data_IF_359150301599
#
_entry.id   IF_359150301599
#
_cell.length_a   1.000
_cell.length_b   1.000
_cell.length_c   1.000
_cell.angle_alpha   90.00
_cell.angle_beta   90.00
_cell.angle_gamma   90.00
#
_symmetry.space_group_name_H-M   'P 1'
#
loop_
_entity.id
_entity.type
_entity.pdbx_description
1 polymer ?
#
# COMPACT_ATOMS: atom_id res chain seq x y z
N UNK A 1 24.70 -23.42 2.68
CA UNK A 1 23.38 -23.95 1.53
C UNK A 1 23.38 -25.14 0.74
N UNK A 2 24.38 -25.91 0.42
CA UNK A 2 24.79 -26.42 -0.27
C UNK A 2 24.03 -27.81 -0.06
N UNK A 3 22.94 -28.57 -1.25
CA UNK A 3 22.22 -29.56 -0.60
C UNK A 3 20.77 -28.70 -0.62
N UNK A 4 20.45 -28.14 -0.15
CA UNK A 4 18.99 -27.46 0.11
C UNK A 4 17.94 -27.27 -1.09
N UNK A 5 16.41 -27.35 -0.51
CA UNK A 5 15.93 -26.76 -1.60
C UNK A 5 16.28 -24.70 -1.58
N UNK A 6 16.69 -24.35 -0.94
CA UNK A 6 16.67 -23.18 -0.84
C UNK A 6 17.74 -22.58 -2.35
N UNK A 7 19.12 -23.47 -2.30
CA UNK A 7 20.11 -23.48 -3.04
C UNK A 7 19.21 -23.84 -4.26
N UNK A 8 18.16 -24.44 -4.73
CA UNK A 8 17.91 -24.71 -5.77
C UNK A 8 16.49 -23.76 -6.36
N UNK A 9 16.23 -22.59 -5.23
CA UNK A 9 15.35 -21.54 -5.42
C UNK A 9 16.40 -20.45 -5.67
N UNK A 10 17.82 -20.55 -5.21
CA UNK A 10 18.40 -19.15 -5.32
C UNK A 10 19.65 -19.66 -7.07
N UNK A 11 19.21 -20.53 -7.52
CA UNK A 11 19.65 -21.10 -8.53
C UNK A 11 18.45 -20.72 -9.39
N UNK A 12 17.31 -21.18 -9.53
CA UNK A 12 16.16 -20.34 -10.18
C UNK A 12 16.10 -19.38 -10.25
N UNK A 13 16.29 -18.28 -9.69
CA UNK A 13 16.49 -17.24 -9.66
C UNK A 13 17.66 -16.54 -10.18
N UNK A 14 19.08 -17.08 -10.16
CA UNK A 14 19.93 -16.86 -10.81
C UNK A 14 20.06 -16.81 -12.60
N UNK A 15 18.99 -17.54 -12.55
CA UNK A 15 18.77 -18.20 -13.83
C UNK A 15 17.45 -17.24 -14.37
N UNK A 16 17.42 -16.46 -14.52
CA UNK A 16 15.95 -15.70 -14.53
C UNK A 16 15.28 -16.81 -14.73
N UNK A 17 14.58 -17.73 -14.48
CA UNK A 17 13.53 -19.02 -14.41
C UNK A 17 12.38 -17.94 -13.17
N UNK A 18 12.79 -17.53 -12.46
CA UNK A 18 11.38 -17.01 -11.79
C UNK A 18 11.34 -15.28 -12.20
N UNK A 19 10.03 -14.80 -13.16
CA UNK A 19 9.52 -13.87 -12.99
C UNK A 19 9.51 -13.36 -12.30
N UNK A 20 10.08 -11.87 -11.86
CA UNK A 20 9.17 -10.93 -10.65
C UNK A 20 8.99 -9.56 -11.20
N UNK A 21 7.83 -9.04 -10.86
CA UNK A 21 7.30 -7.50 -10.86
C UNK A 21 6.86 -6.88 -9.03
N UNK A 22 7.83 -5.54 -9.49
CA UNK A 22 7.96 -4.41 -8.76
C UNK A 22 7.61 -3.34 -8.76
N UNK A 23 6.29 -3.06 -7.71
CA UNK A 23 5.66 -2.10 -7.46
C UNK A 23 6.71 -1.11 -6.50
N UNK A 24 7.45 -0.12 -6.57
CA UNK A 24 8.51 0.83 -5.49
C UNK A 24 7.63 1.60 -4.74
N UNK A 25 8.30 1.69 -3.65
CA UNK A 25 7.88 2.68 -3.02
C UNK A 25 7.80 4.30 -3.47
N UNK A 26 8.78 4.55 -4.09
CA UNK A 26 8.82 5.74 -5.17
C UNK A 26 8.30 6.05 -6.48
N UNK A 27 7.17 6.06 -6.53
CA UNK A 27 6.39 6.19 -8.02
C UNK A 27 6.57 7.29 -8.70
N UNK A 28 6.95 8.47 -8.39
CA UNK A 28 7.53 9.40 -9.03
C UNK A 28 8.74 9.35 -10.05
N UNK A 29 9.29 8.19 -9.81
CA UNK A 29 10.24 7.16 -10.30
C UNK A 29 9.84 6.86 -11.70
N UNK A 30 8.48 6.65 -11.72
CA UNK A 30 7.86 6.51 -13.12
C UNK A 30 7.72 7.63 -14.30
N UNK A 31 7.94 8.66 -13.84
CA UNK A 31 7.37 9.97 -14.16
C UNK A 31 8.50 10.04 -15.42
N UNK A 32 9.65 10.24 -14.39
CA UNK A 32 10.97 10.17 -14.41
C UNK A 32 11.73 9.29 -15.70
N UNK A 33 11.35 8.24 -15.80
CA UNK A 33 11.73 7.30 -16.76
C UNK A 33 11.13 7.14 -18.08
N UNK A 34 9.58 7.41 -17.75
CA UNK A 34 8.33 7.41 -19.10
C UNK A 34 7.55 8.74 -19.24
N UNK A 35 8.04 9.07 -20.63
CA UNK A 35 7.40 10.62 -20.95
C UNK A 35 5.73 9.73 -21.36
N UNK A 36 4.99 10.37 -21.51
CA UNK A 36 3.57 9.90 -22.14
C UNK A 36 2.38 10.11 -20.99
N UNK A 37 1.19 9.34 -22.03
CA UNK A 37 -0.19 9.01 -21.03
C UNK A 37 0.22 7.54 -20.30
N UNK A 38 -0.68 7.47 -19.15
CA UNK A 38 -1.16 6.59 -18.42
C UNK A 38 -1.38 5.08 -19.42
N UNK A 39 -2.16 5.40 -20.29
CA UNK A 39 -2.65 4.55 -21.13
C UNK A 39 -1.54 4.02 -22.55
N UNK A 40 -0.48 4.61 -22.81
CA UNK A 40 0.51 4.27 -23.05
C UNK A 40 1.53 3.42 -22.71
N UNK A 41 1.97 3.73 -21.03
CA UNK A 41 2.44 3.20 -20.43
C UNK A 41 1.82 1.93 -19.94
N UNK A 42 0.40 1.87 -20.12
CA UNK A 42 -0.12 0.56 -19.63
C UNK A 42 -0.35 -0.66 -20.91
N UNK A 43 -0.77 -0.02 -22.36
CA UNK A 43 -0.13 -0.49 -23.21
C UNK A 43 1.40 -1.30 -23.21
N UNK A 44 2.03 -0.57 -23.16
CA UNK A 44 3.35 -1.12 -23.21
C UNK A 44 3.86 -2.05 -22.40
N UNK A 45 3.15 -2.45 -20.68
CA UNK A 45 3.41 -3.27 -20.25
C UNK A 45 2.57 -4.10 -19.67
N UNK A 46 1.46 -4.24 -20.01
CA UNK A 46 0.08 -5.04 -20.24
C UNK A 46 0.66 -6.29 -20.66
N UNK A 47 1.51 -7.22 -20.15
CA UNK A 47 1.37 -8.85 -20.53
C UNK A 47 0.74 -9.63 -20.48
N UNK A 48 -0.10 -9.88 -19.68
CA UNK A 48 -1.14 -10.47 -19.00
C UNK A 48 -2.83 -10.11 -19.93
N UNK A 49 -3.07 -8.96 -20.67
CA UNK A 49 -3.91 -8.44 -21.08
C UNK A 49 -5.42 -7.58 -19.77
N UNK A 50 -4.67 -7.74 -19.19
CA UNK A 50 -6.06 -7.35 -17.96
C UNK A 50 -6.07 -5.88 -17.23
N UNK A 51 -5.54 -4.91 -18.11
CA UNK A 51 -4.79 -3.49 -17.65
C UNK A 51 -6.28 -2.74 -17.78
N UNK A 52 -7.36 -2.99 -18.76
CA UNK A 52 -8.25 -2.71 -18.49
C UNK A 52 -9.33 -2.85 -17.26
N UNK A 53 -9.50 -4.30 -17.28
CA UNK A 53 -10.17 -4.83 -16.38
C UNK A 53 -9.86 -4.21 -14.95
N UNK A 54 -8.19 -3.91 -14.44
CA UNK A 54 -7.86 -3.34 -13.27
C UNK A 54 -8.18 -1.86 -13.48
N UNK A 55 -7.96 -0.94 -14.23
CA UNK A 55 -8.25 0.23 -14.53
C UNK A 55 -9.83 0.60 -13.86
N UNK A 56 -10.64 -0.24 -14.11
CA UNK A 56 -11.96 0.13 -14.11
C UNK A 56 -12.23 -0.43 -12.10
N UNK A 57 -11.59 -1.24 -11.68
CA UNK A 57 -11.77 -2.01 -10.37
C UNK A 57 -11.01 -0.56 -9.22
N UNK A 58 -9.69 0.06 -10.31
CA UNK A 58 -9.03 1.17 -9.38
C UNK A 58 -9.33 2.54 -9.89
N UNK A 59 -10.49 2.32 -10.40
CA UNK A 59 -11.28 3.73 -10.75
C UNK A 59 -10.07 4.84 -11.84
N UNK A 60 -9.81 4.69 -12.80
CA UNK A 60 -8.17 5.38 -13.25
C UNK A 60 -8.77 6.08 -14.52
N UNK A 61 -10.35 5.37 -14.97
CA UNK A 61 -10.57 5.88 -16.81
C UNK A 61 -10.52 6.98 -16.77
N UNK A 62 -10.37 7.94 -16.03
CA UNK A 62 -10.81 9.45 -16.16
C UNK A 62 -9.21 9.53 -16.29
N UNK A 63 -8.30 9.28 -15.87
CA UNK A 63 -6.87 9.52 -15.80
C UNK A 63 -5.89 8.77 -16.79
N UNK A 64 -6.53 8.43 -17.68
CA UNK A 64 -5.66 7.38 -18.57
C UNK A 64 -5.02 8.53 -19.69
N UNK A 65 -5.90 9.22 -20.35
CA UNK A 65 -5.41 10.06 -21.40
C UNK A 65 -4.69 11.10 -20.94
N UNK A 66 -4.62 11.41 -19.49
CA UNK A 66 -3.82 12.29 -19.05
C UNK A 66 -1.90 12.27 -18.99
N UNK A 67 -1.24 13.67 -19.10
CA UNK A 67 0.17 13.03 -18.56
C UNK A 67 0.24 12.57 -17.29
N UNK A 68 1.54 11.47 -17.50
CA UNK A 68 1.81 11.04 -16.07
C UNK A 68 1.90 12.15 -14.99
N UNK A 69 2.75 13.19 -15.46
CA UNK A 69 2.96 14.50 -14.33
C UNK A 69 2.33 15.21 -14.09
N UNK A 70 0.82 15.01 -14.57
CA UNK A 70 -0.42 15.74 -14.35
C UNK A 70 -1.61 14.83 -13.18
N UNK A 71 -0.94 13.46 -13.08
CA UNK A 71 -1.83 12.73 -12.24
C UNK A 71 -1.48 12.99 -11.00
N UNK A 72 -2.28 13.20 -10.07
CA UNK A 72 -2.66 13.06 -8.44
C UNK A 72 -1.49 11.82 -8.28
N UNK A 73 -0.99 12.24 -6.55
CA UNK A 73 -0.22 11.27 -6.08
C UNK A 73 -0.96 9.93 -6.23
N UNK A 74 -2.41 9.38 -5.69
CA UNK A 74 -3.08 8.44 -5.43
C UNK A 74 -3.29 8.03 -6.70
N UNK A 75 -3.41 8.56 -8.09
CA UNK A 75 -3.97 8.08 -9.12
C UNK A 75 -2.46 7.38 -10.05
N UNK A 76 -1.22 8.16 -9.87
CA UNK A 76 -0.19 7.87 -10.17
C UNK A 76 0.78 6.03 -9.49
N UNK A 77 0.04 6.09 -7.92
CA UNK A 77 -0.23 5.28 -7.05
C UNK A 77 -0.86 3.72 -7.77
N UNK A 78 -1.74 4.12 -8.13
CA UNK A 78 -2.95 3.52 -8.21
C UNK A 78 -2.63 2.76 -9.31
N UNK A 79 -1.91 3.75 -10.33
CA UNK A 79 -1.57 3.34 -11.65
C UNK A 79 -0.36 2.57 -12.06
N UNK A 80 0.83 2.84 -11.01
CA UNK A 80 1.82 2.07 -10.79
C UNK A 80 1.35 0.18 -10.28
N UNK A 81 0.43 0.10 -9.31
CA UNK A 81 -0.13 -1.13 -8.75
C UNK A 81 -0.66 -1.76 -10.27
N UNK A 82 -1.39 -0.97 -11.22
CA UNK A 82 -2.05 -1.68 -12.28
C UNK A 82 -0.78 -1.97 -13.24
N UNK A 83 0.32 -1.52 -13.69
CA UNK A 83 1.33 -1.85 -14.09
C UNK A 83 1.88 -2.94 -13.89
N UNK A 84 2.46 -2.67 -12.53
CA UNK A 84 3.08 -4.38 -11.94
C UNK A 84 2.13 -5.08 -11.76
N UNK A 85 0.73 -5.13 -11.55
CA UNK A 85 -0.56 -6.75 -11.69
C UNK A 85 -0.37 -7.05 -13.08
N UNK A 86 -0.39 -5.96 -14.24
CA UNK A 86 -0.46 -6.42 -15.85
C UNK A 86 0.40 -7.34 -16.22
N UNK A 87 1.76 -7.25 -15.75
CA UNK A 87 3.32 -8.04 -16.07
C UNK A 87 2.49 -9.80 -15.66
N UNK A 88 3.42 -10.58 -16.27
CA UNK A 88 3.13 -11.78 -16.26
C UNK A 88 4.35 -12.58 -15.33
N UNK A 89 4.20 -12.07 -14.08
CA UNK A 89 5.10 -12.80 -13.28
C UNK A 89 4.95 -14.28 -12.44
N UNK A 90 5.96 -14.35 -11.41
CA UNK A 90 5.82 -15.50 -10.52
C UNK A 90 5.67 -15.17 -8.93
N UNK A 91 6.54 -13.98 -9.06
CA UNK A 91 6.46 -13.27 -8.04
C UNK A 91 6.42 -11.74 -7.76
N UNK A 92 5.47 -11.26 -7.36
CA UNK A 92 4.91 -9.89 -7.07
C UNK A 92 5.31 -8.82 -5.57
N UNK A 93 5.90 -7.84 -5.77
CA UNK A 93 6.22 -6.86 -4.55
C UNK A 93 5.62 -6.08 -4.89
N UNK A 94 5.23 -5.22 -3.49
CA UNK A 94 4.26 -4.31 -3.47
C UNK A 94 4.95 -3.59 -2.12
N UNK A 95 5.48 -2.36 -2.52
CA UNK A 95 6.16 -1.79 -1.27
C UNK A 95 5.28 -0.17 -1.28
N UNK A 96 4.48 -0.46 0.11
CA UNK A 96 3.85 0.78 0.03
C UNK A 96 2.29 1.08 -0.41
N UNK A 97 1.56 0.18 -1.25
CA UNK A 97 1.01 0.16 -2.37
C UNK A 97 -0.63 0.99 -2.29
N UNK A 98 -1.20 1.17 -1.00
CA UNK A 98 -2.01 1.73 -0.75
C UNK A 98 -1.74 3.30 -0.53
N UNK A 99 -0.56 4.34 -0.75
CA UNK A 99 0.17 5.81 -0.13
C UNK A 99 -1.15 5.89 -0.95
N UNK A 100 -1.00 7.54 -0.17
CA UNK A 100 -1.71 8.51 -1.50
C UNK A 100 -3.34 8.35 -1.27
N UNK A 101 -3.75 6.94 -1.09
CA UNK A 101 -5.37 6.82 -1.29
C UNK A 101 -5.91 7.15 -0.57
N UNK A 102 -7.48 6.94 -0.39
CA UNK A 102 -8.49 6.73 0.49
C UNK A 102 -9.27 5.84 0.60
N UNK A 103 -9.91 5.47 1.44
CA UNK A 103 -10.46 4.32 2.20
C UNK A 103 -10.55 3.63 0.88
N UNK A 104 -12.05 4.28 0.14
CA UNK A 104 -12.08 3.12 -1.33
C UNK A 104 -11.27 2.53 -1.80
N UNK A 105 -10.50 3.54 -2.19
CA UNK A 105 -9.20 3.55 -3.40
C UNK A 105 -8.23 2.45 -2.57
N UNK A 106 -8.10 2.65 -1.55
CA UNK A 106 -6.96 1.25 -0.33
C UNK A 106 -7.56 0.16 -0.23
N UNK A 107 -9.15 -0.07 -0.63
CA UNK A 107 -9.87 -1.42 -0.66
C UNK A 107 -9.75 -2.02 -1.79
N UNK A 108 -10.20 -1.30 -2.61
CA UNK A 108 -9.37 -1.32 -4.63
C UNK A 108 -8.21 -1.98 -5.30
N UNK A 109 -7.04 -1.22 -4.55
CA UNK A 109 -5.99 -1.97 -4.31
C UNK A 109 -5.58 -3.36 -3.37
N UNK A 110 -6.37 -3.42 -2.44
CA UNK A 110 -6.19 -4.47 -1.62
C UNK A 110 -6.65 -5.63 -2.38
N UNK A 111 -8.13 -5.54 -3.21
CA UNK A 111 -8.90 -6.55 -3.76
C UNK A 111 -7.97 -6.86 -5.34
N UNK A 112 -7.28 -5.93 -5.36
CA UNK A 112 -6.32 -6.44 -6.70
C UNK A 112 -4.92 -7.12 -6.56
N UNK A 113 -4.57 -6.90 -5.46
CA UNK A 113 -3.17 -7.67 -4.87
C UNK A 113 -3.86 -9.06 -4.32
N UNK A 114 -4.74 -8.81 -3.51
CA UNK A 114 -5.13 -10.16 -3.25
C UNK A 114 -5.55 -11.38 -4.37
N UNK A 115 -6.36 -10.85 -5.73
CA UNK A 115 -6.54 -11.37 -6.91
C UNK A 115 -5.39 -12.20 -6.69
N UNK A 116 -4.05 -12.04 -7.07
CA UNK A 116 -2.99 -12.08 -7.38
C UNK A 116 -2.66 -13.33 -7.26
N UNK A 117 -2.79 -13.51 -5.58
CA UNK A 117 -2.70 -15.05 -4.48
C UNK A 117 -3.78 -15.60 -4.93
N UNK A 118 -5.44 -15.50 -5.11
CA UNK A 118 -5.88 -16.25 -6.17
C UNK A 118 -5.69 -17.00 -6.93
N UNK A 119 -5.19 -16.34 -8.06
CA UNK A 119 -4.66 -17.10 -9.32
C UNK A 119 -3.37 -17.78 -8.82
N UNK A 120 -3.10 -17.99 -7.51
CA UNK A 120 -1.56 -18.90 -7.10
C UNK A 120 -0.15 -18.30 -7.81
N UNK A 121 -0.31 -16.80 -7.44
CA UNK A 121 0.98 -16.17 -7.52
C UNK A 121 1.50 -16.12 -6.24
N UNK A 122 2.79 -15.71 -6.49
CA UNK A 122 3.04 -15.78 -4.89
C UNK A 122 3.45 -13.57 -4.60
N UNK A 123 2.74 -13.32 -3.71
CA UNK A 123 2.35 -12.33 -3.03
C UNK A 123 3.54 -11.44 -2.06
N UNK A 124 3.92 -10.15 -2.10
CA UNK A 124 4.90 -10.11 -0.89
C UNK A 124 4.09 -8.18 -0.97
N UNK A 125 4.03 -7.67 0.08
CA UNK A 125 3.41 -6.19 0.63
C UNK A 125 4.33 -5.94 1.83
N UNK A 126 4.66 -4.74 1.77
CA UNK A 126 5.54 -3.79 2.87
C UNK A 126 4.07 -2.98 2.84
N UNK A 127 3.77 -2.83 4.26
CA UNK A 127 2.47 -2.09 4.50
C UNK A 127 2.72 -1.51 6.07
N UNK A 128 2.22 -0.21 6.24
CA UNK A 128 1.74 0.45 7.37
C UNK A 128 0.47 0.16 8.16
N UNK A 129 -0.35 -0.01 7.04
CA UNK A 129 -1.92 0.12 7.67
C UNK A 129 -2.53 -1.44 7.70
N UNK A 130 -2.54 -1.39 9.09
CA UNK A 130 -2.68 -2.55 9.85
C UNK A 130 -4.09 -3.69 9.75
N UNK A 131 -5.00 -2.32 9.20
CA UNK A 131 -6.34 -3.00 8.76
C UNK A 131 -6.28 -3.85 6.74
N UNK A 132 -5.13 -2.77 6.46
CA UNK A 132 -4.99 -3.36 4.91
C UNK A 132 -4.21 -5.12 4.79
N UNK A 133 -3.34 -5.05 6.20
CA UNK A 133 -2.51 -6.58 6.23
C UNK A 133 -2.78 -7.57 6.61
N UNK A 134 -4.45 -7.23 7.91
CA UNK A 134 -4.78 -7.97 7.71
C UNK A 134 -6.34 -8.89 7.22
N UNK A 135 -6.48 -7.64 5.97
CA UNK A 135 -7.25 -7.97 4.62
C UNK A 135 -6.68 -9.16 3.88
N UNK A 136 -5.23 -8.05 3.57
CA UNK A 136 -4.08 -9.03 2.27
C UNK A 136 -3.51 -10.43 2.64
N UNK A 137 -3.05 -10.50 4.42
CA UNK A 137 -2.08 -11.60 4.20
C UNK A 137 -2.27 -12.42 4.96
N UNK A 138 -1.80 -13.88 4.85
CA UNK A 138 -1.55 -14.95 5.09
C UNK A 138 -1.13 -14.91 6.89
N UNK A 139 0.40 -14.26 6.16
CA UNK A 139 1.58 -14.05 7.07
C UNK A 139 2.16 -12.99 7.16
N UNK A 140 2.52 -12.74 8.08
CA UNK A 140 3.66 -11.44 8.56
C UNK A 140 4.62 -11.76 9.39
N UNK A 141 5.91 -10.79 8.71
CA UNK A 141 7.12 -11.16 9.18
C UNK A 141 7.32 -9.05 9.54
N UNK A 142 8.13 -9.43 11.06
CA UNK A 142 7.90 -8.42 11.55
C UNK A 142 9.64 -7.46 10.96
N UNK A 143 9.51 -6.32 10.70
CA UNK A 143 11.32 -5.62 10.30
C UNK A 143 11.36 -4.40 11.69
N UNK A 144 12.59 -5.24 12.19
CA UNK A 144 12.60 -3.90 13.57
C UNK A 144 14.17 -3.54 13.19
N UNK A 145 14.61 -2.50 14.00
CA UNK A 145 16.00 -2.34 14.43
C UNK A 145 16.64 -0.70 14.21
N UNK A 146 17.87 -0.28 14.28
CA UNK A 146 18.30 0.66 14.73
C UNK A 146 18.70 1.17 13.25
N UNK A 147 18.07 2.81 12.75
CA UNK A 147 18.49 3.29 11.94
C UNK A 147 20.24 3.56 11.92
N UNK A 148 20.65 3.03 10.73
CA UNK A 148 22.31 3.96 10.08
C UNK A 148 22.99 2.47 10.98
N UNK A 149 22.48 1.82 12.19
CA UNK A 149 22.96 0.66 12.34
C UNK A 149 22.73 -0.87 12.46
N UNK A 150 21.39 -0.96 12.42
CA UNK A 150 20.77 -2.19 11.84
C UNK A 150 19.38 -2.52 11.75
N UNK A 151 18.77 -3.59 10.75
CA UNK A 151 17.59 -3.89 10.41
C UNK A 151 17.55 -5.33 10.54
N UNK A 152 16.78 -6.18 11.27
CA UNK A 152 16.42 -7.57 10.89
C UNK A 152 15.28 -7.80 11.00
N UNK A 153 14.63 -8.79 9.93
CA UNK A 153 13.20 -8.97 9.88
C UNK A 153 13.05 -10.20 10.83
N UNK A 154 12.19 -10.33 11.13
CA UNK A 154 11.53 -11.57 12.00
C UNK A 154 11.51 -12.80 11.35
N UNK A 155 10.85 -13.71 12.34
CA UNK A 155 10.76 -15.13 11.53
C UNK A 155 9.06 -14.85 11.12
N UNK A 156 8.93 -15.76 10.60
CA UNK A 156 7.00 -15.86 9.46
C UNK A 156 6.37 -16.15 10.97
N UNK A 157 4.95 -15.52 11.01
CA UNK A 157 3.93 -15.58 11.82
C UNK A 157 2.95 -15.30 10.78
N UNK A 158 1.60 -15.99 11.48
CA UNK A 158 0.44 -15.89 11.45
C UNK A 158 -0.13 -14.49 11.32
N UNK A 159 -1.41 -13.85 10.37
CA UNK A 159 -0.93 -12.44 10.73
C UNK A 159 -1.68 -12.11 11.51
N UNK A 160 -2.87 -12.60 12.56
CA UNK A 160 -3.33 -12.12 14.03
C UNK A 160 -2.01 -12.25 14.92
N UNK A 161 -1.05 -12.79 14.73
CA UNK A 161 -0.20 -13.16 15.46
C UNK A 161 0.75 -12.07 15.64
N UNK A 162 1.22 -11.88 14.37
CA UNK A 162 2.23 -10.98 14.36
C UNK A 162 1.38 -9.43 14.28
N UNK A 163 0.48 -9.42 13.89
CA UNK A 163 -0.58 -8.13 14.41
C UNK A 163 -0.04 -7.19 15.67
N UNK A 164 -0.48 -8.60 16.73
CA UNK A 164 -0.54 -8.62 18.04
C UNK A 164 0.68 -8.46 18.79
N UNK A 165 2.07 -8.80 18.17
CA UNK A 165 3.72 -8.72 18.10
C UNK A 165 3.82 -7.32 18.28
N UNK A 166 3.38 -6.90 16.75
CA UNK A 166 3.71 -5.40 16.38
C UNK A 166 2.69 -4.73 17.46
N UNK A 167 2.05 -4.88 18.04
CA UNK A 167 1.25 -3.51 18.95
C UNK A 167 1.93 -4.31 20.06
N UNK A 168 2.03 -4.92 20.75
CA UNK A 168 3.00 -5.20 21.97
C UNK A 168 4.50 -4.94 22.10
N UNK A 169 5.07 -4.68 20.70
CA UNK A 169 6.31 -4.24 20.70
C UNK A 169 7.13 -5.09 20.88
N UNK A 170 7.17 -6.49 21.07
CA UNK A 170 7.96 -7.90 21.47
C UNK A 170 7.74 -8.44 20.77
N UNK A 171 8.63 -9.47 20.21
CA UNK A 171 9.01 -11.03 19.59
C UNK A 171 9.23 -11.54 20.64
N UNK A 172 8.37 -12.52 20.87
CA UNK A 172 8.99 -13.56 21.55
C UNK A 172 9.99 -14.45 21.35
N UNK A 173 9.62 -15.04 20.43
CA UNK A 173 10.65 -15.96 19.65
C UNK A 173 12.08 -15.17 19.74
N UNK A 174 12.48 -14.13 19.04
CA UNK A 174 13.85 -13.44 19.26
C UNK A 174 14.22 -13.45 20.82
N UNK A 175 13.46 -13.26 21.92
CA UNK A 175 13.44 -12.31 22.80
C UNK A 175 13.88 -10.90 23.05
N UNK A 176 13.13 -10.29 21.96
CA UNK A 176 13.77 -9.06 21.69
C UNK A 176 12.94 -7.57 21.75
N UNK A 177 12.49 -6.99 22.07
CA UNK A 177 11.77 -6.11 22.76
C UNK A 177 12.64 -4.59 21.82
N UNK A 178 11.45 -4.47 20.62
CA UNK A 178 12.00 -3.74 19.72
C UNK A 178 10.91 -1.94 19.70
N UNK A 179 10.11 -1.78 21.24
CA UNK A 179 9.34 -0.80 21.23
C UNK A 179 9.28 -1.20 23.05
N UNK A 180 9.17 0.29 23.47
CA UNK A 180 9.13 -0.07 25.16
C UNK A 180 7.90 0.38 25.72
N UNK A 181 6.96 0.70 24.61
CA UNK A 181 5.58 0.76 25.35
C UNK A 181 4.31 0.49 24.11
N UNK A 182 3.75 -0.70 24.72
CA UNK A 182 2.89 -1.39 24.09
C UNK A 182 1.59 -0.87 23.75
N UNK A 183 1.11 -0.50 22.13
CA UNK A 183 -0.15 0.14 22.15
C UNK A 183 -1.45 -0.25 22.85
N UNK A 184 -1.94 0.29 23.87
CA UNK A 184 -3.00 0.03 24.51
C UNK A 184 -4.42 0.77 24.08
N UNK A 185 -5.76 0.09 23.41
CA UNK A 185 -6.34 0.86 22.91
C UNK A 185 -7.73 0.55 24.60
N UNK A 186 -8.28 2.03 25.13
CA UNK A 186 -8.94 1.89 26.07
C UNK A 186 -10.16 2.31 25.31
N UNK A 187 -11.07 1.77 25.96
CA UNK A 187 -12.65 1.76 25.56
C UNK A 187 -12.46 3.18 26.20
N UNK A 188 -13.04 4.49 25.94
CA UNK A 188 -13.27 5.26 26.52
C UNK A 188 -14.82 5.30 26.84
N UNK A 189 -15.01 4.59 28.32
CA UNK A 189 -16.49 4.74 29.13
C UNK A 189 -16.66 6.00 29.50
N UNK A 190 -16.21 7.28 29.14
CA UNK A 190 -16.38 8.48 29.69
C UNK A 190 -17.37 9.03 28.89
N UNK A 191 -18.56 9.02 28.80
CA UNK A 191 -19.22 10.46 27.98
C UNK A 191 -18.61 11.56 28.60
N UNK A 192 -17.52 12.00 28.68
CA UNK A 192 -17.21 13.49 28.53
C UNK A 192 -17.85 13.88 27.93
N UNK A 193 -19.21 14.96 28.32
CA UNK A 193 -19.57 15.59 27.34
C UNK A 193 -18.40 16.85 27.19
N UNK A 194 -17.92 16.91 25.73
CA UNK A 194 -17.39 17.92 25.21
C UNK A 194 -17.60 19.21 25.76
N UNK A 195 -17.14 19.60 26.58
CA UNK A 195 -17.31 20.87 27.13
C UNK A 195 -16.69 22.01 26.21
N UNK A 196 -17.62 21.97 25.16
CA UNK A 196 -17.37 23.03 24.11
C UNK A 196 -16.64 24.66 24.52
N UNK A 197 -15.76 24.34 24.89
CA UNK A 197 -15.00 25.63 25.15
C UNK A 197 -15.51 27.29 24.02
N UNK A 198 -15.14 28.55 24.15
CA UNK A 198 -15.16 29.61 23.18
C UNK A 198 -14.76 29.48 22.31
N UNK A 199 -15.53 29.53 21.13
CA UNK A 199 -14.60 28.95 19.55
C UNK A 199 -13.11 30.25 19.40
N UNK A 200 -12.83 29.46 19.20
CA UNK A 200 -11.04 29.59 18.38
C UNK A 200 -11.25 30.66 17.42
N UNK A 201 -12.03 29.86 16.82
CA UNK A 201 -12.19 30.17 14.98
C UNK A 201 -13.65 30.26 14.18
N UNK A 202 -14.30 30.91 14.17
CA UNK A 202 -15.64 31.40 13.69
C UNK A 202 -15.76 31.51 11.97
N UNK A 203 -16.41 30.95 11.24
CA UNK A 203 -16.37 31.06 9.81
C UNK A 203 -17.55 31.27 8.90
N UNK A 204 -17.86 32.16 8.61
CA UNK A 204 -18.51 32.37 8.00
C UNK A 204 -19.44 31.11 6.29
N UNK A 205 -20.08 30.69 5.58
CA UNK A 205 -20.23 30.28 4.34
C UNK A 205 -19.58 30.83 3.76
N UNK A 206 -18.35 29.68 3.03
CA UNK A 206 -17.44 29.97 2.09
C UNK A 206 -17.72 29.02 0.89
N UNK A 207 -17.65 29.47 -0.08
CA UNK A 207 -17.39 29.10 -1.75
C UNK A 207 -16.41 29.23 -2.43
N UNK A 208 -15.87 28.06 -2.92
CA UNK A 208 -14.96 27.92 -4.05
C UNK A 208 -15.48 27.16 -4.89
N UNK A 209 -15.55 28.03 -6.41
CA UNK A 209 -15.08 27.30 -7.48
C UNK A 209 -14.12 26.88 -7.92
N UNK A 210 -14.03 25.39 -9.01
CA UNK A 210 -13.10 25.27 -9.53
C UNK A 210 -13.75 24.84 -11.01
N UNK A 211 -12.85 24.68 -12.26
CA UNK A 211 -13.64 24.65 -13.26
C UNK A 211 -14.16 23.16 -13.53
N UNK A 212 -13.91 22.28 -12.52
CA UNK A 212 -14.91 20.93 -13.01
C UNK A 212 -15.35 20.86 -11.23
N UNK A 213 -15.80 21.23 -10.40
CA UNK A 213 -16.23 21.43 -9.54
C UNK A 213 -16.01 22.17 -8.37
N UNK A 214 -17.05 22.51 -7.32
CA UNK A 214 -17.15 23.55 -6.44
C UNK A 214 -17.36 22.96 -4.56
N UNK A 215 -16.31 23.70 -4.17
CA UNK A 215 -16.47 22.94 -2.50
C UNK A 215 -17.41 24.31 -2.05
N UNK A 216 -18.32 23.88 -1.13
CA UNK A 216 -19.01 24.61 -0.04
C UNK A 216 -18.79 24.42 1.24
N UNK A 217 -18.47 25.12 1.53
CA UNK A 217 -18.27 25.11 3.49
C UNK A 217 -19.14 25.77 4.21
N UNK A 218 -20.03 25.00 5.04
CA UNK A 218 -21.12 25.59 5.55
C UNK A 218 -20.52 26.21 6.78
N UNK A 219 -21.18 27.50 7.08
CA UNK A 219 -20.49 28.33 8.79
C UNK A 219 -20.29 27.47 9.98
N UNK A 220 -18.97 27.46 10.59
CA UNK A 220 -18.95 26.88 12.12
C UNK A 220 -18.01 27.57 12.90
N UNK A 221 -17.82 26.34 14.00
CA UNK A 221 -16.73 27.15 14.64
C UNK A 221 -16.05 26.02 15.39
N UNK A 222 -14.70 26.30 15.31
CA UNK A 222 -13.78 25.35 15.97
C UNK A 222 -12.98 26.20 17.57
#
# INVERSE_FOLDING_TARGET
YSGTELKSHFQLIKENQIRSSIKPQQVHNIVNAFDGTGKELLEKYDERGVSQDLVKKLSLENSLEQELKELSGGELQRLAVTVAASKDADFYFFDEPSSYNDVFQRAGVARVIHSLAEIGKSVMVVEHDMTLLDYLSDYIEVLYGVPAAYGIVSGIMSTKVGINVFLDGYLPNENVRFRDKKFTFEASTSQDEFQHGDPIISYTKLVKNYPSFSVTIEPGSV
#
